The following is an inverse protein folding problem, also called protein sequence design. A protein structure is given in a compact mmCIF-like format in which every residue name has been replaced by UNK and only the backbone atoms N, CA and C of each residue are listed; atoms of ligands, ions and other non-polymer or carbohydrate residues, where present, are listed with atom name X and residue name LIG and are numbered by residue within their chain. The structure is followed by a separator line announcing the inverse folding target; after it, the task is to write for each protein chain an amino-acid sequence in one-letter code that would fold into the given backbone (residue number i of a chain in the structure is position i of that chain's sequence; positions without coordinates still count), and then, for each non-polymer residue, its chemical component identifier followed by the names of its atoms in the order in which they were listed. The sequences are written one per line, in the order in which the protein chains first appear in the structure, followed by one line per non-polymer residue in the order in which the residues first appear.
data_IF_093629563438
#
_entry.id   IF_093629563438
#
_cell.length_a   1.000
_cell.length_b   1.000
_cell.length_c   1.000
_cell.angle_alpha   90.00
_cell.angle_beta   90.00
_cell.angle_gamma   90.00
#
_symmetry.space_group_name_H-M   'P 1'
#
loop_
_entity.id
_entity.type
_entity.pdbx_description
1 polymer ?
#
# COMPACT_ATOMS: atom_id res chain seq x y z
N UNK A 1 7.26 22.02 -16.54
CA UNK A 1 6.78 21.92 -15.61
C UNK A 1 7.31 20.19 -15.44
N UNK A 2 7.75 20.22 -14.58
CA UNK A 2 8.54 18.76 -14.52
C UNK A 2 7.80 17.74 -13.72
N UNK A 3 8.03 16.27 -14.67
CA UNK A 3 6.68 15.23 -14.32
C UNK A 3 7.97 14.21 -13.55
N UNK A 4 6.75 13.42 -12.43
CA UNK A 4 7.26 12.19 -12.25
C UNK A 4 6.78 11.05 -12.60
N UNK A 5 7.77 10.44 -13.00
CA UNK A 5 7.30 9.67 -13.89
C UNK A 5 8.05 8.00 -13.21
N UNK A 6 6.82 7.21 -13.44
CA UNK A 6 6.84 5.87 -13.24
C UNK A 6 7.26 4.65 -14.06
N UNK A 7 7.84 3.76 -13.50
CA UNK A 7 8.31 2.89 -14.73
C UNK A 7 7.22 2.20 -15.63
N UNK A 8 6.34 1.88 -14.65
CA UNK A 8 5.01 1.17 -14.72
C UNK A 8 3.93 2.01 -14.07
N UNK A 9 2.64 2.03 -14.92
CA UNK A 9 1.59 2.85 -14.35
C UNK A 9 0.48 1.54 -14.48
N UNK A 10 -0.52 1.53 -13.49
CA UNK A 10 -1.51 0.18 -14.13
C UNK A 10 -2.93 1.28 -13.43
N UNK A 11 -3.32 1.75 -14.43
CA UNK A 11 -4.35 2.64 -14.04
C UNK A 11 -5.44 1.47 -13.66
N UNK A 12 -6.50 2.17 -12.79
CA UNK A 12 -7.90 0.84 -12.25
C UNK A 12 -9.15 1.07 -12.69
N UNK A 13 -9.64 0.52 -13.65
CA UNK A 13 -10.94 0.85 -13.76
C UNK A 13 -12.08 0.11 -13.02
N UNK A 14 -12.63 1.10 -11.89
CA UNK A 14 -13.68 0.71 -11.45
C UNK A 14 -15.10 0.65 -11.96
N UNK A 15 -16.31 -0.44 -11.65
CA UNK A 15 -17.76 -0.04 -11.72
C UNK A 15 -18.31 0.54 -10.88
N UNK A 16 -17.73 0.81 -9.94
CA UNK A 16 -18.02 1.57 -8.37
C UNK A 16 -18.10 3.02 -9.04
N UNK A 17 -18.75 3.71 -8.24
CA UNK A 17 -19.36 4.81 -7.79
C UNK A 17 -18.26 5.85 -7.31
N UNK A 18 -17.51 5.25 -6.26
CA UNK A 18 -16.96 6.03 -5.31
C UNK A 18 -15.22 5.27 -5.83
N UNK A 19 -14.67 5.62 -6.31
CA UNK A 19 -13.10 5.72 -6.17
C UNK A 19 -12.39 5.28 -5.10
N UNK A 20 -12.93 5.95 -3.77
CA UNK A 20 -11.80 5.63 -2.63
C UNK A 20 -13.03 4.27 -1.72
N UNK A 21 -13.48 3.59 -2.75
CA UNK A 21 -13.68 2.04 -2.23
C UNK A 21 -12.83 1.60 -1.32
N UNK A 22 -12.47 1.04 0.01
CA UNK A 22 -11.50 0.34 0.33
C UNK A 22 -11.16 -0.48 0.02
N UNK A 23 -12.10 -1.68 -0.19
CA UNK A 23 -12.45 -3.32 -1.10
C UNK A 23 -11.90 -2.81 -1.87
N UNK A 24 -12.18 -1.58 -2.99
CA UNK A 24 -11.88 -1.88 -4.43
C UNK A 24 -10.33 -1.52 -4.40
N UNK A 25 -9.79 -0.21 -3.89
CA UNK A 25 -8.58 -0.53 -3.86
C UNK A 25 -7.33 -1.50 -3.21
N UNK A 26 -7.78 -2.31 -2.26
CA UNK A 26 -7.46 -3.06 -1.80
C UNK A 26 -7.17 -4.13 -2.87
N UNK A 27 -8.32 -4.71 -3.59
CA UNK A 27 -8.08 -5.92 -4.77
C UNK A 27 -7.22 -4.96 -5.93
N UNK A 28 -6.97 -3.99 -6.17
CA UNK A 28 -6.63 -3.69 -7.44
C UNK A 28 -4.97 -3.27 -6.81
N UNK A 29 -4.82 -3.30 -5.46
CA UNK A 29 -3.46 -3.46 -5.17
C UNK A 29 -2.54 -5.09 -5.41
N UNK A 30 -3.48 -5.96 -4.57
CA UNK A 30 -3.46 -7.52 -4.84
C UNK A 30 -3.14 -7.74 -6.47
N UNK A 31 -3.72 -7.08 -7.37
CA UNK A 31 -3.66 -7.28 -8.62
C UNK A 31 -2.20 -6.90 -8.94
N UNK A 32 -2.04 -5.48 -8.90
CA UNK A 32 -0.47 -5.45 -8.93
C UNK A 32 0.47 -6.27 -8.41
N UNK A 33 0.33 -6.25 -6.95
CA UNK A 33 1.25 -6.82 -6.24
C UNK A 33 1.55 -8.43 -7.09
N UNK A 34 0.47 -9.27 -7.56
CA UNK A 34 0.39 -10.77 -8.14
C UNK A 34 1.44 -10.25 -9.34
N UNK A 35 1.41 -9.78 -9.93
CA UNK A 35 1.70 -9.26 -11.41
C UNK A 35 3.48 -9.09 -10.94
N UNK A 36 3.56 -7.79 -10.04
CA UNK A 36 5.30 -7.32 -9.67
C UNK A 36 5.88 -7.84 -8.99
N UNK A 37 5.41 -8.76 -8.23
CA UNK A 37 5.64 -9.07 -6.84
C UNK A 37 7.07 -8.07 -6.25
N UNK A 38 6.34 -7.14 -5.77
CA UNK A 38 7.19 -6.03 -5.22
C UNK A 38 7.53 -6.65 -3.63
N UNK A 39 8.76 -6.07 -3.42
CA UNK A 39 9.56 -6.67 -1.82
C UNK A 39 9.05 -5.56 -1.17
N UNK A 40 8.06 -4.22 -1.59
CA UNK A 40 7.62 -3.33 -0.62
C UNK A 40 6.57 -2.21 -1.59
N UNK A 41 5.25 -2.50 -0.81
CA UNK A 41 4.36 -1.82 -1.23
C UNK A 41 4.45 -0.44 -0.35
N UNK A 42 4.53 1.05 -0.87
CA UNK A 42 4.56 2.02 -0.02
C UNK A 42 2.89 2.66 -0.13
N UNK A 43 2.42 2.96 0.91
CA UNK A 43 1.22 3.86 0.51
C UNK A 43 0.84 4.80 1.49
N UNK A 44 0.48 6.11 0.77
CA UNK A 44 0.15 7.07 2.03
C UNK A 44 -0.71 6.69 3.00
N UNK A 45 -0.46 7.41 4.45
CA UNK A 45 -1.26 7.43 5.74
C UNK A 45 -2.31 8.21 5.49
N UNK A 46 -3.31 7.73 4.72
CA UNK A 46 -4.48 8.49 4.41
C UNK A 46 -5.72 7.79 5.47
N UNK A 47 -6.40 8.46 5.65
CA UNK A 47 -7.81 7.78 6.20
C UNK A 47 -8.36 6.56 5.99
N UNK A 48 -8.55 6.55 4.28
CA UNK A 48 -8.90 5.32 4.02
C UNK A 48 -8.06 4.20 4.44
N UNK A 49 -6.74 4.24 4.72
CA UNK A 49 -5.80 3.15 4.83
C UNK A 49 -5.95 2.84 6.26
N UNK A 50 -6.05 4.10 7.14
CA UNK A 50 -6.14 4.03 8.59
C UNK A 50 -7.22 2.80 9.06
N UNK A 51 -8.17 3.14 8.32
CA UNK A 51 -10.02 2.51 8.47
C UNK A 51 -9.91 1.21 8.24
N UNK A 52 -9.08 0.99 7.39
CA UNK A 52 -9.10 -0.34 6.79
C UNK A 52 -8.11 -1.66 7.14
N UNK A 53 -7.76 -1.33 7.94
CA UNK A 53 -6.21 -2.15 8.71
C UNK A 53 -6.46 -3.83 8.75
N UNK A 54 -7.62 -4.38 9.13
CA UNK A 54 -8.30 -5.77 9.21
C UNK A 54 -8.54 -6.27 8.16
N UNK A 55 -8.97 -5.25 7.09
CA UNK A 55 -8.57 -6.19 5.51
C UNK A 55 -8.01 -6.06 5.10
N UNK A 56 -6.51 -5.32 5.13
CA UNK A 56 -5.42 -5.59 5.08
C UNK A 56 -4.42 -6.63 5.67
N UNK A 57 -5.29 -6.97 7.21
CA UNK A 57 -4.60 -8.54 7.33
C UNK A 57 -5.08 -9.54 7.24
N UNK A 58 -6.43 -9.45 6.85
CA UNK A 58 -7.12 -10.79 6.88
C UNK A 58 -7.08 -11.12 5.56
N UNK A 59 -6.92 -10.62 4.28
CA UNK A 59 -6.90 -10.82 3.00
C UNK A 59 -5.35 -11.06 2.88
N UNK A 60 -4.43 -10.60 3.60
CA UNK A 60 -2.75 -10.92 2.78
C UNK A 60 -1.74 -11.16 4.33
N UNK A 61 -1.13 -12.64 4.05
CA UNK A 61 -0.08 -12.77 4.84
C UNK A 61 1.05 -11.91 4.86
N UNK A 62 0.95 -10.44 4.39
CA UNK A 62 1.39 -9.31 4.56
C UNK A 62 2.01 -8.95 5.71
N UNK A 63 3.40 -8.16 6.28
CA UNK A 63 3.71 -7.46 6.87
C UNK A 63 3.20 -5.92 6.94
N UNK A 64 2.08 -5.09 7.89
CA UNK A 64 1.55 -3.74 7.33
C UNK A 64 2.45 -3.37 8.87
N UNK A 65 3.32 -2.79 8.37
CA UNK A 65 3.83 -0.81 9.14
C UNK A 65 3.43 -0.14 9.55
N UNK A 66 2.58 1.04 9.90
CA UNK A 66 2.03 1.89 10.06
C UNK A 66 2.53 3.07 10.13
N UNK A 67 1.78 4.41 9.78
CA UNK A 67 2.20 5.80 10.48
C UNK A 67 4.09 5.92 10.09
N UNK A 68 4.66 5.21 9.51
CA UNK A 68 5.96 5.28 9.52
C UNK A 68 6.73 6.70 9.20
N UNK A 69 7.81 6.98 9.70
CA UNK A 69 9.01 8.32 9.21
C UNK A 69 9.47 7.92 8.03
N UNK A 70 10.26 6.46 8.01
CA UNK A 70 11.02 6.02 6.94
C UNK A 70 11.55 4.74 6.98
N UNK A 71 11.77 4.57 5.40
CA UNK A 71 12.20 3.23 5.18
C UNK A 71 13.56 2.73 4.28
N UNK A 72 13.53 1.83 4.59
CA UNK A 72 15.11 1.78 4.29
C UNK A 72 15.49 0.37 3.90
N UNK A 73 16.33 -0.30 3.07
CA UNK A 73 16.91 -1.50 2.74
C UNK A 73 18.17 -1.91 3.46
N UNK A 74 18.54 -2.56 4.26
CA UNK A 74 19.77 -3.18 5.00
C UNK A 74 20.23 -4.60 4.45
N UNK A 75 21.41 -5.03 4.78
CA UNK A 75 21.40 -6.36 4.77
C UNK A 75 20.72 -7.17 4.88
N UNK A 76 20.54 -6.89 6.60
CA UNK A 76 19.48 -7.96 7.22
C UNK A 76 17.74 -7.91 6.64
N UNK A 77 17.55 -6.74 6.08
CA UNK A 77 16.07 -6.83 5.76
C UNK A 77 15.68 -5.52 5.69
N UNK A 78 14.02 -5.17 5.60
CA UNK A 78 13.62 -3.55 5.41
C UNK A 78 13.65 -3.54 6.50
N UNK A 79 14.28 -2.15 7.43
CA UNK A 79 14.21 -1.09 8.05
C UNK A 79 13.10 -0.17 8.37
N UNK A 80 12.19 -0.12 8.89
CA UNK A 80 11.00 0.64 8.74
C UNK A 80 11.05 1.03 10.69
N UNK A 81 11.28 2.86 10.35
CA UNK A 81 11.17 3.36 12.08
C UNK A 81 9.44 3.75 11.86
N UNK A 82 9.11 4.21 13.26
CA UNK A 82 7.61 5.00 13.56
C UNK A 82 8.15 5.77 14.86
N UNK A 83 7.09 6.81 15.23
CA UNK A 83 7.27 7.77 15.99
C UNK A 83 6.18 6.31 17.26
N UNK A 84 6.50 6.90 18.01
CA UNK A 84 5.81 5.86 19.47
C UNK A 84 5.35 7.13 20.21
N UNK A 85 4.29 6.47 21.29
CA UNK A 85 4.14 7.60 22.70
C UNK A 85 3.85 8.19 22.14
N UNK A 86 3.02 8.98 21.41
CA UNK A 86 2.34 10.39 20.90
C UNK A 86 3.75 11.17 20.02
N UNK A 87 4.65 10.47 19.74
CA UNK A 87 6.17 11.04 19.30
C UNK A 87 6.65 11.20 20.25
N UNK A 88 7.05 11.07 21.63
CA UNK A 88 8.17 11.05 22.63
C UNK A 88 9.34 9.97 22.13
N UNK A 89 8.81 8.78 21.38
CA UNK A 89 10.09 7.81 21.19
C UNK A 89 9.87 7.56 20.20
N UNK A 90 10.60 6.57 19.48
CA UNK A 90 11.19 6.21 17.92
C UNK A 90 11.07 4.88 18.29
N UNK A 91 10.36 4.09 17.16
CA UNK A 91 10.78 2.44 17.11
C UNK A 91 10.86 2.18 15.72
N UNK A 92 11.88 1.35 15.83
CA UNK A 92 12.21 0.93 14.67
C UNK A 92 12.43 -0.81 14.61
N UNK A 93 11.83 -1.17 13.42
CA UNK A 93 11.46 -2.62 13.31
C UNK A 93 12.16 -2.96 11.87
N UNK A 94 12.98 -4.17 12.02
CA UNK A 94 13.26 -5.20 10.80
C UNK A 94 12.29 -5.89 10.42
N UNK A 95 11.26 -5.70 9.40
CA UNK A 95 11.16 -6.41 8.14
C UNK A 95 11.69 -7.45 7.82
N UNK A 96 11.64 -8.72 7.88
CA UNK A 96 12.16 -9.92 7.09
C UNK A 96 11.95 -10.85 5.94
N UNK A 97 10.56 -10.33 6.00
CA UNK A 97 8.97 -10.85 4.94
C UNK A 97 8.21 -10.07 3.99
N UNK A 98 8.48 -10.37 2.79
CA UNK A 98 8.22 -9.48 1.69
C UNK A 98 7.18 -10.01 0.97
N UNK A 99 6.01 -9.28 0.40
CA UNK A 99 6.00 -8.34 0.10
C UNK A 99 5.96 -7.12 1.66
N UNK A 100 6.47 -6.22 1.91
CA UNK A 100 5.96 -5.58 3.41
C UNK A 100 4.90 -4.43 2.69
N UNK A 101 3.86 -4.01 3.02
CA UNK A 101 3.27 -2.99 2.95
C UNK A 101 3.79 -1.65 4.15
N UNK A 102 3.78 -0.60 3.86
CA UNK A 102 4.46 0.49 4.61
C UNK A 102 3.55 1.77 4.01
N UNK A 103 3.06 2.20 5.38
CA UNK A 103 2.39 3.46 5.10
C UNK A 103 3.25 4.41 5.93
N UNK A 104 3.13 5.55 4.54
CA UNK A 104 4.59 6.85 5.25
C UNK A 104 3.24 7.87 5.39
N UNK A 105 3.76 8.69 6.15
CA UNK A 105 2.81 10.10 6.33
C UNK A 105 3.02 11.01 5.09
N UNK A 106 2.34 12.03 5.01
CA UNK A 106 2.61 12.86 3.95
C UNK A 106 4.21 14.31 4.24
N UNK A 107 4.65 14.43 3.18
CA UNK A 107 5.23 15.35 3.48
C UNK A 107 7.02 14.77 4.02
N UNK A 108 7.23 13.04 4.24
CA UNK A 108 8.13 12.95 4.76
C UNK A 108 9.58 12.52 3.82
N UNK A 109 8.54 12.32 2.38
CA UNK A 109 9.79 11.91 1.49
C UNK A 109 9.48 12.73 0.12
N UNK A 110 10.89 13.50 0.16
CA UNK A 110 11.11 14.27 -1.05
C UNK A 110 10.70 13.80 -2.84
N UNK A 111 9.95 13.85 -3.54
CA UNK A 111 9.21 13.93 -5.16
C UNK A 111 11.05 13.51 -5.40
N UNK A 112 11.96 12.85 -5.94
CA UNK A 112 12.84 13.04 -6.82
C UNK A 112 12.35 12.99 -8.25
N UNK A 113 12.65 13.88 -9.13
CA UNK A 113 12.97 13.83 -10.79
C UNK A 113 13.60 12.45 -11.00
N UNK A 114 12.63 11.95 -12.33
CA UNK A 114 13.62 10.87 -12.87
C UNK A 114 13.16 11.01 -14.58
N UNK A 115 13.69 10.00 -15.36
CA UNK A 115 13.80 10.27 -16.62
C UNK A 115 13.10 9.44 -17.17
N UNK A 116 12.45 8.36 -16.30
CA UNK A 116 11.55 7.19 -17.05
C UNK A 116 10.83 7.91 -18.55
N UNK A 117 10.53 6.84 -19.37
CA UNK A 117 9.53 6.48 -20.24
C UNK A 117 8.42 5.30 -19.64
N UNK A 118 7.14 5.60 -18.99
CA UNK A 118 6.40 4.24 -18.61
C UNK A 118 5.65 3.93 -19.49
N UNK A 119 5.80 2.51 -19.19
CA UNK A 119 4.59 1.55 -19.72
C UNK A 119 3.36 1.25 -19.19
N UNK A 120 1.90 1.74 -19.65
CA UNK A 120 1.07 1.55 -18.89
C UNK A 120 -0.03 0.18 -19.32
N UNK A 121 -0.38 -0.01 -18.27
CA UNK A 121 -1.09 -1.41 -18.66
C UNK A 121 -2.52 -1.28 -17.59
N UNK A 122 -3.83 -1.18 -18.70
CA UNK A 122 -4.57 -0.98 -17.64
C UNK A 122 -5.22 -2.42 -16.44
N UNK A 123 -5.70 -2.38 -14.97
CA UNK A 123 -5.90 -3.09 -14.66
C UNK A 123 -7.78 -3.08 -14.16
N UNK A 124 -8.28 -4.28 -14.69
CA UNK A 124 -9.79 -4.23 -14.49
C UNK A 124 -10.40 -4.91 -13.62
N UNK A 125 -10.72 -4.28 -12.62
CA UNK A 125 -10.86 -4.52 -10.99
C UNK A 125 -12.48 -5.16 -11.21
N UNK A 126 -12.83 -6.16 -10.86
CA UNK A 126 -13.95 -6.95 -10.52
C UNK A 126 -14.58 -7.48 -9.19
N UNK A 127 -15.06 -6.49 -8.51
CA UNK A 127 -15.13 -6.48 -6.79
C UNK A 127 -16.36 -7.49 -7.02
N UNK A 128 -16.64 -8.85 -6.28
CA UNK A 128 -17.86 -9.20 -6.35
C UNK A 128 -18.14 -8.78 -4.76
N UNK A 129 -19.46 -8.29 -4.71
CA UNK A 129 -20.10 -8.14 -3.11
C UNK A 129 -20.23 -9.06 -2.20
N UNK A 130 -19.75 -8.99 -1.36
CA UNK A 130 -19.24 -9.79 -0.48
C UNK A 130 -21.06 -10.41 0.53
N UNK A 131 -21.60 -10.85 -0.46
CA UNK A 131 -23.59 -11.32 0.12
C UNK A 131 -22.81 -12.45 1.58
N UNK A 132 -22.91 -11.50 2.59
CA UNK A 132 -22.63 -12.04 3.92
C UNK A 132 -24.14 -12.93 4.10
N UNK A 133 -24.85 -13.87 3.43
CA UNK A 133 -25.87 -15.03 4.06
C UNK A 133 -25.18 -15.20 5.55
N UNK A 134 -25.61 -14.30 6.29
CA UNK A 134 -26.29 -14.87 8.31
C UNK A 134 -27.07 -15.94 7.65
N UNK A 135 -26.45 -17.37 8.04
CA UNK A 135 -26.85 -18.15 8.59
C UNK A 135 -27.02 -18.35 9.84
N UNK A 136 -28.51 -17.91 10.42
CA UNK A 136 -28.68 -17.72 11.96
C UNK A 136 -29.24 -19.44 11.81
N UNK A 137 -28.29 -19.82 12.98
CA UNK A 137 -28.78 -21.16 13.58
C UNK A 137 -28.80 -21.23 14.89
#
# INVERSE_FOLDING_TARGET
MDELRARRVYPTEAKSTNPYDAIFTLVAIFEANSKEKPELIILSATNLVRKSPHVWQQNSMLHLSTECRSVSFKDEGLEVERLVFSGNGVSTEIIMWTPAIVTLKSGIVEPRKNSYNGETETICVEVKPLTQTLEVR
#
